data_IF_192438278308
#
_entry.id   IF_192438278308
#
_cell.length_a   1.000
_cell.length_b   1.000
_cell.length_c   1.000
_cell.angle_alpha   90.00
_cell.angle_beta   90.00
_cell.angle_gamma   90.00
#
_symmetry.space_group_name_H-M   'P 1'
#
loop_
_entity.id
_entity.type
_entity.pdbx_description
1 polymer ?
#
# COMPACT_ATOMS: atom_id res chain seq x y z
N UNK A 1 16.80 14.67 -24.17
CA UNK A 1 16.46 15.01 -22.31
C UNK A 1 14.74 14.97 -22.20
N UNK A 2 14.63 13.78 -21.70
CA UNK A 2 13.33 13.86 -21.08
C UNK A 2 13.04 15.56 -19.86
N UNK A 3 12.14 16.42 -20.19
CA UNK A 3 11.98 16.99 -19.86
C UNK A 3 11.85 17.40 -17.59
N UNK A 4 12.94 17.61 -17.10
CA UNK A 4 12.58 17.05 -15.37
C UNK A 4 11.29 18.24 -14.77
N UNK A 5 10.52 18.65 -15.31
CA UNK A 5 9.45 19.01 -15.74
C UNK A 5 7.83 17.95 -15.68
N UNK A 6 8.27 16.78 -16.13
CA UNK A 6 7.29 15.51 -16.56
C UNK A 6 7.27 14.75 -15.24
N UNK A 7 7.93 15.09 -14.05
CA UNK A 7 7.94 14.07 -12.66
C UNK A 7 7.02 14.61 -11.64
N UNK A 8 6.46 14.04 -11.05
CA UNK A 8 5.59 14.23 -9.99
C UNK A 8 7.24 14.09 -8.94
N UNK A 9 7.29 15.15 -8.21
CA UNK A 9 8.61 14.33 -7.13
C UNK A 9 7.98 14.74 -5.34
N UNK A 10 7.97 13.60 -4.97
CA UNK A 10 7.88 13.79 -3.47
C UNK A 10 8.62 13.54 -2.72
N UNK A 11 9.28 14.60 -1.81
CA UNK A 11 10.52 14.57 -0.93
C UNK A 11 10.04 13.89 0.62
N UNK A 12 11.26 14.02 1.31
CA UNK A 12 10.80 13.13 2.73
C UNK A 12 10.04 14.22 3.27
N UNK A 13 10.43 15.82 3.62
CA UNK A 13 9.48 16.70 3.98
C UNK A 13 8.08 16.99 3.56
N UNK A 14 7.81 16.85 1.95
CA UNK A 14 6.27 16.71 1.91
C UNK A 14 5.58 15.57 1.53
N UNK A 15 6.25 14.19 2.10
CA UNK A 15 5.49 13.39 2.57
C UNK A 15 5.09 13.34 3.93
N UNK A 16 5.83 13.72 5.09
CA UNK A 16 5.46 14.21 6.07
C UNK A 16 4.23 14.91 6.10
N UNK A 17 4.53 16.15 5.72
CA UNK A 17 3.64 16.93 5.67
C UNK A 17 2.11 16.22 4.91
N UNK A 18 2.35 15.47 3.76
CA UNK A 18 1.12 14.91 3.08
C UNK A 18 0.36 13.63 4.04
N UNK A 19 1.56 13.14 5.03
CA UNK A 19 0.73 11.90 5.71
C UNK A 19 -0.26 12.49 6.64
N UNK A 20 0.58 13.87 7.32
CA UNK A 20 -0.71 14.58 7.92
C UNK A 20 -1.67 14.95 7.46
N UNK A 21 -1.79 15.36 6.79
CA UNK A 21 -3.08 15.53 5.36
C UNK A 21 -4.21 14.70 5.58
N UNK A 22 -3.24 13.40 4.85
CA UNK A 22 -4.06 12.71 4.81
C UNK A 22 -4.84 11.52 5.95
N UNK A 23 -3.83 11.52 7.16
CA UNK A 23 -4.63 11.49 8.20
C UNK A 23 -5.62 12.86 8.94
N UNK A 24 -5.71 13.51 8.30
CA UNK A 24 -7.23 14.33 8.80
C UNK A 24 -7.67 14.29 7.81
N UNK A 25 -7.92 13.91 6.74
CA UNK A 25 -8.98 13.42 5.48
C UNK A 25 -9.68 11.98 6.00
N UNK A 26 -8.76 11.17 6.59
CA UNK A 26 -9.13 9.76 7.63
C UNK A 26 -10.47 10.35 8.67
N UNK A 27 -9.65 10.99 9.00
CA UNK A 27 -10.20 11.27 10.58
C UNK A 27 -11.64 12.06 10.55
N UNK A 28 -11.39 12.96 9.43
CA UNK A 28 -12.96 13.94 9.37
C UNK A 28 -13.84 13.40 8.80
N UNK A 29 -13.69 12.19 7.65
CA UNK A 29 -14.81 11.41 7.08
C UNK A 29 -15.69 10.52 8.47
N UNK A 30 -15.09 10.56 9.62
CA UNK A 30 -16.11 10.40 10.75
C UNK A 30 -15.52 8.67 10.85
N UNK A 31 -14.79 8.32 9.96
CA UNK A 31 -14.52 6.50 10.32
C UNK A 31 -12.74 6.63 10.46
N UNK A 32 -12.33 5.85 11.39
CA UNK A 32 -11.28 5.26 12.06
C UNK A 32 -10.92 3.94 11.74
N UNK A 33 -9.68 3.61 11.79
CA UNK A 33 -9.16 1.92 11.30
C UNK A 33 -9.03 1.57 12.93
N UNK A 34 -9.11 0.19 12.82
CA UNK A 34 -9.01 -0.27 14.10
C UNK A 34 -7.19 -1.11 14.15
N UNK A 35 -7.20 -1.63 12.52
CA UNK A 35 -5.71 -1.89 12.15
C UNK A 35 -5.31 -1.15 11.29
N UNK A 36 -4.18 -1.43 10.52
CA UNK A 36 -3.88 -0.57 9.27
C UNK A 36 -2.72 -1.48 8.62
N UNK A 37 -2.93 -2.04 7.51
CA UNK A 37 -2.33 -3.05 6.58
C UNK A 37 -1.51 -2.33 5.60
N UNK A 38 -0.13 -2.33 5.76
CA UNK A 38 0.86 -2.21 4.46
C UNK A 38 1.00 -3.49 3.49
N UNK A 39 0.98 -2.47 2.28
CA UNK A 39 1.13 -3.12 1.22
C UNK A 39 2.67 -2.87 1.02
N UNK A 40 3.21 -3.97 1.08
CA UNK A 40 5.06 -4.10 1.19
C UNK A 40 5.36 -4.14 -0.26
N UNK A 41 6.22 -3.41 -0.98
CA UNK A 41 7.55 -2.10 -0.07
C UNK A 41 7.06 -1.11 0.19
N UNK A 42 6.32 -0.30 -1.29
CA UNK A 42 6.34 1.03 -0.82
C UNK A 42 5.11 1.79 0.27
N UNK A 43 4.02 0.94 0.08
CA UNK A 43 3.04 0.89 1.31
C UNK A 43 3.86 1.10 2.69
N UNK A 44 4.65 0.45 3.17
CA UNK A 44 5.27 0.69 4.42
C UNK A 44 5.48 1.80 5.08
N UNK A 45 6.05 2.72 4.21
CA UNK A 45 6.37 3.98 5.15
C UNK A 45 5.53 4.76 5.08
N UNK A 46 4.42 4.90 4.36
CA UNK A 46 2.94 5.49 4.28
C UNK A 46 2.17 5.14 5.84
N UNK A 47 2.13 3.75 5.61
CA UNK A 47 1.11 3.03 6.86
C UNK A 47 1.96 3.26 7.78
N UNK A 48 3.07 3.14 8.19
CA UNK A 48 3.66 3.46 9.39
C UNK A 48 3.45 5.18 9.96
N UNK A 49 3.48 6.43 9.07
CA UNK A 49 3.37 7.15 9.31
C UNK A 49 2.04 7.58 9.62
N UNK A 50 0.88 7.23 8.54
CA UNK A 50 -0.73 6.97 9.16
C UNK A 50 -0.94 6.68 10.37
N UNK A 51 -0.57 5.52 10.80
CA UNK A 51 -0.68 4.39 12.14
C UNK A 51 -0.30 5.98 13.57
N UNK A 52 0.64 6.66 13.34
CA UNK A 52 1.13 7.18 14.15
C UNK A 52 0.19 8.50 14.08
N UNK A 53 -0.22 8.50 12.97
CA UNK A 53 -0.79 10.02 12.94
C UNK A 53 -2.11 10.05 13.51
N UNK A 54 -2.70 8.95 13.35
CA UNK A 54 -3.97 8.19 13.40
C UNK A 54 -4.33 7.49 15.21
N UNK A 55 -3.00 7.53 15.66
CA UNK A 55 -3.05 6.53 17.03
C UNK A 55 -3.42 5.44 16.75
N UNK A 56 -3.42 4.38 15.63
CA UNK A 56 -3.82 2.85 15.43
C UNK A 56 -2.26 2.55 15.87
N UNK A 57 -2.40 1.54 16.45
CA UNK A 57 -1.04 0.56 17.06
C UNK A 57 -1.22 0.06 16.33
N UNK A 58 -2.39 -1.10 16.00
CA UNK A 58 -2.20 -2.03 15.04
C UNK A 58 -1.54 -2.39 13.79
N UNK A 59 -0.89 -2.61 13.58
CA UNK A 59 -0.17 -2.87 11.94
C UNK A 59 0.57 -4.20 11.67
N UNK A 60 -0.19 -4.16 10.61
CA UNK A 60 0.02 -5.73 9.83
C UNK A 60 0.54 -5.32 8.62
N UNK A 61 1.29 -6.34 8.14
CA UNK A 61 1.92 -5.97 6.18
C UNK A 61 1.81 -7.52 5.34
N UNK A 62 1.20 -6.83 4.37
CA UNK A 62 1.11 -8.37 2.83
C UNK A 62 2.39 -7.43 1.93
N UNK A 63 2.64 -8.41 1.86
CA UNK A 63 3.81 -8.92 0.19
C UNK A 63 2.79 -9.53 -1.06
N UNK A 64 3.12 -8.65 -1.87
CA UNK A 64 2.21 -9.19 -3.32
C UNK A 64 3.10 -8.81 -4.23
N UNK A 65 3.51 -10.47 -4.79
CA UNK A 65 5.07 -10.31 -5.87
C UNK A 65 4.53 -10.58 -6.97
N UNK A 66 4.71 -10.31 -8.18
CA UNK A 66 4.47 -10.83 -9.30
C UNK A 66 5.69 -11.35 -10.01
N UNK A 67 5.34 -12.81 -10.49
CA UNK A 67 6.50 -13.78 -10.92
C UNK A 67 6.25 -13.69 -12.35
N UNK A 68 6.94 -13.49 -13.06
CA UNK A 68 7.32 -13.83 -14.82
C UNK A 68 7.87 -14.49 -14.71
N UNK A 69 7.16 -15.96 -14.87
CA UNK A 69 7.58 -17.50 -15.50
C UNK A 69 8.48 -17.13 -16.47
N UNK A 70 9.37 -17.58 -17.13
CA UNK A 70 10.07 -17.63 -18.48
C UNK A 70 9.40 -17.75 -19.42
N UNK A 71 8.11 -18.60 -19.23
CA UNK A 71 7.14 -18.95 -20.54
C UNK A 71 5.82 -18.06 -20.44
N UNK A 72 5.92 -17.13 -21.18
CA UNK A 72 4.95 -16.47 -22.11
C UNK A 72 3.33 -16.23 -21.05
N UNK A 73 3.10 -16.14 -20.04
CA UNK A 73 2.08 -16.30 -19.36
C UNK A 73 2.30 -14.79 -18.58
N UNK A 74 0.86 -14.48 -18.26
CA UNK A 74 0.82 -12.68 -17.73
C UNK A 74 1.16 -13.32 -16.44
N UNK A 75 2.39 -12.47 -15.73
CA UNK A 75 2.74 -12.71 -13.96
C UNK A 75 1.30 -12.49 -13.31
N UNK A 76 0.88 -13.71 -12.73
CA UNK A 76 0.51 -13.95 -11.43
C UNK A 76 0.85 -13.12 -10.07
N UNK A 77 -0.35 -12.33 -9.41
CA UNK A 77 -0.12 -12.17 -8.15
C UNK A 77 0.41 -12.98 -7.73
N UNK A 78 1.53 -13.03 -6.60
CA UNK A 78 1.42 -13.85 -5.44
C UNK A 78 1.28 -13.44 -4.34
N UNK A 79 0.24 -13.68 -3.30
CA UNK A 79 0.87 -13.01 -2.30
C UNK A 79 1.03 -14.10 -1.48
N UNK A 80 2.11 -13.57 -0.47
CA UNK A 80 3.29 -14.07 0.86
C UNK A 80 2.21 -14.12 1.92
N UNK A 81 2.69 -14.53 3.01
CA UNK A 81 2.08 -14.98 4.28
C UNK A 81 2.46 -13.49 4.61
N UNK A 82 0.89 -13.40 5.30
CA UNK A 82 0.89 -11.78 6.29
C UNK A 82 1.74 -12.10 7.27
N UNK A 83 2.75 -11.05 7.78
CA UNK A 83 3.04 -10.29 9.21
C UNK A 83 2.59 -9.65 10.06
N UNK A 84 1.36 -10.53 10.46
CA UNK A 84 -0.02 -10.15 11.24
C UNK A 84 -0.76 -10.79 12.03
N UNK A 85 -1.06 -10.65 13.39
CA UNK A 85 -1.60 -11.46 14.09
C UNK A 85 -3.22 -11.77 13.52
N UNK A 86 -3.52 -12.39 12.49
CA UNK A 86 -4.95 -12.48 11.89
C UNK A 86 -6.05 -13.14 12.32
N UNK A 87 -5.86 -13.40 14.08
CA UNK A 87 -6.91 -13.45 14.72
C UNK A 87 -7.57 -12.07 15.27
N UNK A 88 -6.65 -11.13 15.15
CA UNK A 88 -6.69 -9.73 15.60
C UNK A 88 -7.76 -8.85 14.41
N UNK A 89 -7.88 -9.55 13.43
CA UNK A 89 -9.06 -8.41 12.25
C UNK A 89 -10.16 -9.10 12.65
N UNK A 90 -11.17 -10.15 13.45
CA UNK A 90 -11.73 -10.40 13.66
C UNK A 90 -13.13 -8.97 13.92
N UNK A 91 -14.07 -8.67 13.04
CA UNK A 91 -14.47 -7.63 13.19
C UNK A 91 -13.88 -6.17 13.28
N UNK A 92 -12.99 -6.29 12.40
CA UNK A 92 -12.05 -4.77 12.74
C UNK A 92 -12.07 -4.20 11.60
N UNK A 93 -12.39 -2.69 11.63
CA UNK A 93 -12.39 -2.00 10.45
C UNK A 93 -10.69 -1.83 9.87
N UNK A 94 -10.44 -2.26 8.72
CA UNK A 94 -8.87 -2.47 8.29
C UNK A 94 -8.75 -1.08 7.19
N UNK A 95 -7.74 -0.69 7.20
CA UNK A 95 -7.28 0.34 6.29
C UNK A 95 -6.12 -0.41 5.66
N UNK A 96 -6.05 -0.58 4.09
CA UNK A 96 -5.31 -0.84 3.65
C UNK A 96 -4.22 0.21 3.03
N UNK A 97 -2.99 0.17 3.38
CA UNK A 97 -2.24 1.75 2.79
C UNK A 97 -0.98 1.32 1.76
N UNK A 98 -1.34 1.89 0.63
CA UNK A 98 -0.13 1.70 -0.28
C UNK A 98 0.50 2.95 -0.79
N UNK A 99 1.53 3.34 -1.68
CA UNK A 99 2.10 4.50 -1.99
C UNK A 99 1.34 4.99 -3.44
N UNK A 100 1.51 4.23 -3.95
CA UNK A 100 0.57 4.36 -5.45
C UNK A 100 -0.68 3.24 -5.73
N UNK A 101 -1.93 4.10 -6.54
CA UNK A 101 -2.97 3.10 -6.96
C UNK A 101 -2.20 3.15 -8.38
N UNK A 102 -0.95 2.46 -9.36
CA UNK A 102 -1.02 2.68 -10.59
C UNK A 102 -1.85 2.09 -11.33
N UNK A 103 -2.05 0.65 -11.82
CA UNK A 103 -2.89 0.17 -12.44
C UNK A 103 -4.33 -0.18 -11.70
N UNK A 104 -3.86 -0.56 -10.42
CA UNK A 104 -4.89 -0.45 -9.26
C UNK A 104 -4.91 -1.97 -9.12
N UNK A 105 -4.14 -2.94 -9.69
CA UNK A 105 -4.43 -4.47 -9.76
C UNK A 105 -4.15 -4.83 -8.36
N UNK A 106 -2.48 -4.46 -7.42
CA UNK A 106 -1.93 -4.51 -6.41
C UNK A 106 -2.96 -4.26 -5.59
N UNK A 107 -3.59 -3.17 -5.19
CA UNK A 107 -4.50 -2.60 -4.20
C UNK A 107 -5.71 -3.44 -4.15
N UNK A 108 -6.35 -3.75 -5.25
CA UNK A 108 -7.83 -4.85 -5.60
C UNK A 108 -7.83 -5.87 -5.13
N UNK A 109 -6.54 -6.71 -5.47
CA UNK A 109 -6.12 -8.18 -4.91
C UNK A 109 -5.80 -7.70 -3.65
N UNK A 110 -5.12 -6.95 -2.71
CA UNK A 110 -5.17 -6.89 -1.43
C UNK A 110 -6.26 -6.76 -0.59
N UNK A 111 -7.27 -5.40 -1.14
CA UNK A 111 -8.68 -5.03 -0.16
C UNK A 111 -10.07 -6.58 -0.75
N UNK A 112 -9.66 -6.64 -1.76
CA UNK A 112 -10.39 -8.45 -1.73
C UNK A 112 -9.94 -9.32 -1.11
N UNK A 113 -8.55 -9.53 -0.77
CA UNK A 113 -8.23 -10.56 0.02
C UNK A 113 -8.75 -10.34 1.48
N UNK A 114 -8.24 -8.92 1.95
CA UNK A 114 -8.73 -8.99 3.37
C UNK A 114 -10.19 -8.99 3.53
N UNK A 115 -11.24 -8.38 2.26
CA UNK A 115 -12.36 -8.21 2.51
C UNK A 115 -13.77 -9.34 2.38
N UNK A 116 -13.17 -10.14 1.21
CA UNK A 116 -13.92 -11.30 0.65
C UNK A 116 -13.90 -12.66 1.29
N UNK A 117 -12.35 -12.92 1.17
CA UNK A 117 -11.84 -13.59 1.60
C UNK A 117 -11.89 -14.40 3.03
N UNK A 118 -11.59 -13.25 3.52
CA UNK A 118 -10.69 -12.94 5.18
C UNK A 118 -9.47 -14.07 5.09
N UNK A 119 -8.93 -13.66 6.01
CA UNK A 119 -7.39 -13.95 5.94
C UNK A 119 -7.22 -15.32 6.56
N UNK A 120 -6.72 -16.00 6.04
CA UNK A 120 -6.71 -17.38 7.22
C UNK A 120 -5.72 -17.45 8.09
N UNK A 121 -6.00 -17.68 9.16
CA UNK A 121 -5.60 -17.37 10.78
C UNK A 121 -4.90 -18.78 10.75
N UNK A 122 -3.75 -18.78 11.47
CA UNK A 122 -2.98 -20.11 11.86
C UNK A 122 -3.61 -21.17 11.95
N UNK A 123 -4.61 -21.32 12.96
CA UNK A 123 -5.66 -22.73 13.05
C UNK A 123 -6.91 -22.64 11.68
N UNK A 124 -6.62 -22.19 10.34
CA UNK A 124 -7.44 -22.52 9.36
C UNK A 124 -8.61 -21.46 9.28
N UNK A 125 -9.00 -21.18 10.43
CA UNK A 125 -9.90 -20.17 10.55
C UNK A 125 -10.12 -18.97 9.56
N UNK A 126 -11.42 -19.19 8.71
CA UNK A 126 -11.56 -17.42 7.98
C UNK A 126 -11.96 -16.44 9.03
N UNK A 127 -10.97 -15.37 9.18
CA UNK A 127 -11.49 -13.84 9.83
C UNK A 127 -11.87 -13.09 8.90
N UNK A 128 -13.50 -12.90 9.58
CA UNK A 128 -14.21 -11.57 8.76
C UNK A 128 -13.60 -10.50 9.79
N UNK A 129 -13.43 -9.13 8.37
CA UNK A 129 -13.25 -7.99 9.10
C UNK A 129 -14.61 -7.52 8.85
N UNK A 130 -14.89 -6.08 9.56
CA UNK A 130 -16.16 -5.43 9.60
C UNK A 130 -16.38 -4.40 8.30
N UNK A 131 -15.41 -3.71 7.83
CA UNK A 131 -15.57 -2.77 7.12
C UNK A 131 -13.77 -2.48 6.69
N UNK A 132 -13.40 -2.52 5.25
CA UNK A 132 -12.01 -2.18 4.54
C UNK A 132 -11.84 -0.86 3.84
N UNK A 133 -11.38 -0.15 3.91
CA UNK A 133 -11.35 1.21 3.21
C UNK A 133 -9.15 0.93 2.75
N UNK A 134 -9.11 1.49 2.06
CA UNK A 134 -7.78 2.17 1.05
C UNK A 134 -7.37 3.64 1.68
N UNK A 135 -6.22 3.61 1.25
CA UNK A 135 -5.53 4.83 1.15
C UNK A 135 -4.08 4.72 0.54
N UNK A 136 -3.87 5.75 -0.66
CA UNK A 136 -2.83 5.80 -1.07
C UNK A 136 -2.02 7.36 -0.99
N UNK A 137 -0.93 7.98 -1.37
CA UNK A 137 -0.17 9.12 -1.78
C UNK A 137 -0.72 9.00 -2.67
N UNK A 138 -0.52 8.56 -3.92
CA UNK A 138 -1.14 8.86 -5.44
C UNK A 138 -1.81 7.67 -6.06
N UNK A 139 -2.79 8.46 -6.66
CA UNK A 139 -3.97 7.65 -7.48
C UNK A 139 -3.48 8.03 -9.11
N UNK A 140 -3.41 7.06 -9.79
CA UNK A 140 -3.12 7.45 -11.01
C UNK A 140 -4.36 7.08 -12.41
N UNK A 141 -4.70 8.32 -13.40
CA UNK A 141 -5.76 7.86 -14.11
C UNK A 141 -6.34 6.35 -14.66
N UNK A 142 -5.47 5.82 -14.80
CA UNK A 142 -5.52 4.48 -15.36
C UNK A 142 -5.76 3.25 -14.34
N UNK A 143 -5.82 3.35 -13.12
CA UNK A 143 -6.16 3.10 -11.85
C UNK A 143 -8.09 2.26 -12.11
N UNK A 144 -7.77 0.70 -11.89
CA UNK A 144 -8.84 0.40 -12.31
C UNK A 144 -9.59 0.54 -10.57
N UNK A 145 -8.91 0.77 -9.51
CA UNK A 145 -9.75 1.03 -8.16
C UNK A 145 -9.70 2.12 -7.75
N UNK A 146 -10.95 2.72 -7.31
CA UNK A 146 -11.12 4.04 -6.64
C UNK A 146 -10.91 4.32 -5.09
N UNK A 147 -9.04 4.17 -4.61
CA UNK A 147 -9.10 4.20 -2.85
C UNK A 147 -10.20 4.96 -2.71
N UNK A 148 -10.09 4.98 -1.12
CA UNK A 148 -11.03 5.96 -0.23
C UNK A 148 -10.87 7.30 -0.12
N UNK A 149 -9.24 6.82 0.55
CA UNK A 149 -8.75 8.61 0.46
C UNK A 149 -7.56 8.56 -0.28
N UNK A 150 -7.05 9.68 -1.06
CA UNK A 150 -6.41 9.66 -1.65
C UNK A 150 -5.65 10.94 -1.37
N UNK A 151 -4.17 11.35 -1.63
CA UNK A 151 -3.45 12.43 -1.37
C UNK A 151 -3.63 13.62 -2.32
N UNK A 152 -2.86 12.81 -3.28
CA UNK A 152 -2.76 13.40 -4.86
C UNK A 152 -3.13 12.43 -5.97
N UNK A 153 -3.55 12.96 -7.01
CA UNK A 153 -3.96 12.61 -8.74
C UNK A 153 -2.84 12.74 -9.22
N UNK A 154 -2.03 12.21 -9.85
CA UNK A 154 -1.23 12.46 -11.08
C UNK A 154 -0.65 11.25 -11.95
N UNK A 155 -0.76 11.87 -13.38
CA UNK A 155 -0.49 10.82 -14.37
C UNK A 155 1.06 10.74 -14.66
N UNK A 156 1.80 11.18 -13.74
CA UNK A 156 2.92 11.64 -14.06
C UNK A 156 3.95 10.66 -13.74
N UNK A 157 5.38 10.31 -14.08
CA UNK A 157 6.20 9.31 -13.00
C UNK A 157 6.57 10.24 -11.70
N UNK A 158 6.57 9.03 -10.81
CA UNK A 158 6.60 9.58 -9.30
C UNK A 158 8.04 9.44 -8.74
N UNK A 159 8.90 10.37 -8.42
CA UNK A 159 10.39 10.10 -7.89
C UNK A 159 9.50 10.16 -5.94
N UNK A 160 9.44 8.66 -5.69
CA UNK A 160 9.88 8.68 -3.78
C UNK A 160 10.50 8.67 -3.51
N UNK A 161 10.84 9.68 -2.10
CA UNK A 161 12.48 9.78 -1.68
C UNK A 161 13.06 8.55 -1.21
N UNK A 162 12.41 7.52 -1.16
CA UNK A 162 12.99 6.28 -0.95
C UNK A 162 13.48 5.31 -1.73
N UNK A 163 13.25 5.85 -3.38
CA UNK A 163 14.17 5.08 -3.88
C UNK A 163 14.78 5.90 -5.32
N UNK A 164 14.95 7.24 -4.75
CA UNK A 164 15.65 8.15 -5.98
C UNK A 164 17.13 8.02 -5.94
N UNK A 165 17.40 7.32 -5.20
CA UNK A 165 19.29 6.32 -5.53
C UNK A 165 19.27 5.40 -5.74
N UNK A 166 20.05 4.80 -5.93
CA UNK A 166 20.16 3.69 -6.61
C UNK A 166 19.92 2.61 -5.62
N UNK A 167 20.06 1.17 -5.36
CA UNK A 167 19.92 -0.17 -4.14
C UNK A 167 21.10 0.28 -3.93
N UNK A 168 22.28 0.07 -2.64
CA UNK A 168 23.57 -0.19 -1.85
C UNK A 168 23.88 -1.51 -2.32
N UNK A 169 24.25 -2.07 -3.44
CA UNK A 169 24.78 -3.13 -3.89
C UNK A 169 26.03 -3.66 -4.24
N UNK A 170 26.61 -4.93 -4.46
CA UNK A 170 27.73 -4.65 -4.91
C UNK A 170 27.73 -4.71 -6.76
N UNK A 171 28.66 -3.68 -7.04
CA UNK A 171 28.94 -3.49 -8.24
C UNK A 171 28.87 -4.51 -9.19
N UNK A 172 29.63 -5.79 -8.46
CA UNK A 172 29.66 -6.96 -9.41
C UNK A 172 28.70 -7.77 -9.32
N UNK A 173 27.54 -7.90 -8.30
CA UNK A 173 26.76 -8.57 -8.48
C UNK A 173 25.02 -8.02 -9.50
N UNK A 174 25.02 -6.55 -10.06
CA UNK A 174 24.28 -6.53 -11.09
C UNK A 174 23.78 -7.16 -12.03
N UNK A 175 22.92 -7.88 -11.71
CA UNK A 175 22.87 -8.89 -12.99
C UNK A 175 22.71 -10.28 -13.26
N UNK A 176 22.46 -10.73 -11.49
CA UNK A 176 22.27 -12.42 -11.37
C UNK A 176 20.62 -12.61 -11.20
#
# INVERSE_FOLDING_TARGET
MEKENDREVLTWQTFGDGMRTLAEHIYESGWMPDLVVAVARGGLLPAGALSYALGTKSIGTLNVEFYTDIAETLPEPVVLPPLMDTSALRGKKVLVVDDVADSGKTLQLVVDLVSKHGVVSADEEVVEVSEVRSAVIYEKSRSIVKPDYVLKKTDKWINFPWSTLPPVTDPNKVGA
#
